data_IF_393215240825
#
_entry.id   IF_393215240825
#
_cell.length_a   1.000
_cell.length_b   1.000
_cell.length_c   1.000
_cell.angle_alpha   90.00
_cell.angle_beta   90.00
_cell.angle_gamma   90.00
#
_symmetry.space_group_name_H-M   'P 1'
#
loop_
_entity.id
_entity.type
_entity.pdbx_description
1 polymer ?
#
# COMPACT_ATOMS: atom_id res chain seq x y z
N UNK A 1 -2.15 -29.75 -2.74
CA UNK A 1 -2.04 -28.49 -3.77
C UNK A 1 -1.85 -26.84 -2.86
N UNK A 2 -1.26 -26.39 -2.03
CA UNK A 2 -0.78 -25.44 -1.58
C UNK A 2 -0.76 -24.55 -2.85
N UNK A 3 -1.08 -23.42 -2.20
CA UNK A 3 -1.42 -22.26 -3.35
C UNK A 3 -0.85 -21.31 -3.03
N UNK A 4 0.36 -20.56 -4.19
CA UNK A 4 1.13 -19.45 -3.40
C UNK A 4 -0.58 -18.15 -3.45
N UNK A 5 -0.12 -16.99 -2.63
CA UNK A 5 -0.51 -16.09 -1.97
C UNK A 5 -0.21 -14.90 -3.41
N UNK A 6 -0.85 -14.16 -4.29
CA UNK A 6 -0.72 -13.25 -4.91
C UNK A 6 -1.13 -11.85 -4.32
N UNK A 7 -0.30 -11.09 -4.09
CA UNK A 7 -0.56 -9.16 -3.22
C UNK A 7 -0.65 -8.75 -4.10
N UNK A 8 -1.18 -7.43 -3.75
CA UNK A 8 -0.74 -6.09 -4.40
C UNK A 8 0.25 -5.42 -4.33
N UNK A 9 1.48 -5.38 -4.80
CA UNK A 9 3.02 -4.72 -4.42
C UNK A 9 3.60 -4.20 -5.69
N UNK A 10 4.01 -3.14 -5.56
CA UNK A 10 4.50 -2.35 -6.76
C UNK A 10 6.01 -3.23 -6.96
N UNK A 11 6.32 -3.38 -8.03
CA UNK A 11 7.69 -3.76 -8.24
C UNK A 11 8.62 -2.64 -9.15
N UNK A 12 9.48 -2.30 -8.15
CA UNK A 12 10.30 -0.79 -8.90
C UNK A 12 11.02 -1.06 -9.90
N UNK A 13 10.97 -2.47 -10.76
CA UNK A 13 12.09 -2.98 -11.49
C UNK A 13 11.32 -3.20 -12.99
N UNK A 14 10.45 -3.68 -12.58
CA UNK A 14 9.51 -4.42 -13.91
C UNK A 14 8.53 -3.39 -14.13
N UNK A 15 7.52 -3.06 -12.96
CA UNK A 15 6.50 -1.64 -13.04
C UNK A 15 5.44 -2.74 -12.40
N UNK A 16 5.29 -3.92 -12.36
CA UNK A 16 4.09 -4.67 -12.05
C UNK A 16 3.56 -4.52 -10.53
N UNK A 17 2.55 -4.70 -10.87
CA UNK A 17 1.91 -4.32 -9.38
C UNK A 17 1.16 -5.14 -8.32
N UNK A 18 1.89 -6.70 -8.59
CA UNK A 18 1.64 -7.72 -8.17
C UNK A 18 3.17 -8.38 -7.80
N UNK A 19 2.71 -8.90 -6.66
CA UNK A 19 3.69 -9.94 -5.87
C UNK A 19 2.91 -11.54 -5.35
N UNK A 20 4.02 -12.07 -5.10
CA UNK A 20 4.16 -13.52 -4.87
C UNK A 20 4.68 -13.55 -3.39
N UNK A 21 3.82 -14.22 -2.59
CA UNK A 21 4.25 -14.78 -1.54
C UNK A 21 3.89 -16.23 -1.31
N UNK A 22 5.52 -16.82 -1.59
CA UNK A 22 5.26 -18.58 -1.58
C UNK A 22 4.95 -19.44 -0.20
N UNK A 23 3.65 -20.32 -0.06
CA UNK A 23 3.44 -20.74 0.83
C UNK A 23 4.48 -21.84 1.33
N UNK A 24 5.86 -21.95 0.41
CA UNK A 24 6.88 -23.30 1.15
C UNK A 24 7.78 -22.89 2.18
N UNK A 25 7.55 -23.92 3.38
CA UNK A 25 8.31 -24.04 4.85
C UNK A 25 9.96 -22.85 4.25
N UNK A 26 10.62 -23.24 2.86
CA UNK A 26 12.12 -22.10 3.14
C UNK A 26 11.81 -20.75 3.00
N UNK A 27 11.06 -20.68 2.48
CA UNK A 27 10.76 -18.65 2.19
C UNK A 27 9.78 -17.82 2.85
N UNK A 28 10.72 -18.46 4.32
CA UNK A 28 9.53 -17.72 5.66
C UNK A 28 9.67 -16.37 5.11
N UNK A 29 8.41 -15.84 4.97
CA UNK A 29 8.31 -14.93 4.80
C UNK A 29 8.59 -14.16 3.44
N UNK A 30 9.33 -13.94 2.90
CA UNK A 30 10.09 -13.29 1.57
C UNK A 30 8.92 -13.36 0.27
N UNK A 31 8.48 -12.14 0.08
CA UNK A 31 7.66 -11.55 -1.18
C UNK A 31 8.62 -11.79 -2.55
N UNK A 32 8.38 -11.99 -3.17
CA UNK A 32 8.53 -12.00 -4.60
C UNK A 32 8.16 -11.35 -5.53
N UNK A 33 8.52 -10.37 -6.53
CA UNK A 33 8.18 -10.15 -7.95
C UNK A 33 6.95 -10.96 -9.02
N UNK A 34 5.94 -10.74 -8.99
CA UNK A 34 5.13 -12.18 -10.09
C UNK A 34 6.22 -12.31 -11.16
N UNK A 35 6.52 -11.32 -11.76
CA UNK A 35 7.17 -10.85 -13.14
C UNK A 35 8.59 -11.05 -13.39
N UNK A 36 9.29 -10.54 -12.32
CA UNK A 36 10.65 -10.67 -12.54
C UNK A 36 11.33 -11.77 -12.08
N UNK A 37 10.29 -12.00 -10.64
CA UNK A 37 10.92 -12.96 -9.50
C UNK A 37 11.59 -12.67 -8.46
N UNK A 38 12.28 -11.25 -8.73
CA UNK A 38 13.38 -10.79 -7.50
C UNK A 38 12.43 -10.49 -6.34
N UNK A 39 13.14 -10.90 -5.18
CA UNK A 39 13.09 -10.89 -3.93
C UNK A 39 12.66 -9.33 -3.54
N UNK A 40 11.55 -8.68 -2.96
CA UNK A 40 11.19 -7.56 -2.49
C UNK A 40 11.86 -7.24 -1.05
N UNK A 41 11.61 -8.34 -0.33
CA UNK A 41 11.72 -7.58 1.33
C UNK A 41 10.57 -9.33 1.79
N UNK A 42 10.50 -9.05 3.44
CA UNK A 42 9.68 -9.51 4.01
C UNK A 42 8.42 -8.98 4.28
N UNK A 43 7.64 -10.05 3.83
CA UNK A 43 6.04 -10.01 4.18
C UNK A 43 5.75 -9.02 5.18
N UNK A 44 6.35 -8.82 6.68
CA UNK A 44 6.17 -7.77 7.60
C UNK A 44 6.60 -6.40 7.19
N UNK A 45 7.33 -6.23 6.89
CA UNK A 45 8.21 -5.00 6.06
C UNK A 45 7.40 -4.12 4.96
N UNK A 46 7.09 -5.09 4.36
CA UNK A 46 6.15 -4.66 3.46
C UNK A 46 4.88 -4.79 3.73
N UNK A 47 4.11 -5.21 4.45
CA UNK A 47 2.95 -4.91 5.48
C UNK A 47 3.04 -3.59 6.09
N UNK A 48 4.10 -3.16 6.82
CA UNK A 48 4.45 -1.86 7.42
C UNK A 48 4.77 -0.74 6.29
N UNK A 49 5.08 -1.05 5.71
CA UNK A 49 5.08 0.31 4.28
C UNK A 49 4.34 0.18 3.98
N UNK A 50 2.82 -0.46 3.61
CA UNK A 50 1.50 -0.55 3.24
C UNK A 50 0.71 0.39 4.32
N UNK A 51 1.23 -0.12 5.30
CA UNK A 51 -0.12 1.03 6.40
C UNK A 51 0.64 1.77 6.09
N UNK A 52 1.70 2.46 6.45
CA UNK A 52 2.11 3.70 6.96
C UNK A 52 2.00 4.54 5.31
N UNK A 53 2.33 4.14 3.92
CA UNK A 53 1.69 5.16 3.35
C UNK A 53 0.06 5.45 3.42
N UNK A 54 -1.13 4.06 3.85
CA UNK A 54 -1.92 3.82 3.50
C UNK A 54 -2.94 5.07 4.75
N UNK A 55 -1.96 5.20 5.60
CA UNK A 55 -1.88 6.63 6.72
C UNK A 55 -1.46 8.07 6.18
N UNK A 56 -0.82 8.38 5.09
CA UNK A 56 0.22 9.05 4.91
C UNK A 56 -0.88 9.79 4.00
N UNK A 57 -1.43 8.74 3.04
CA UNK A 57 -2.59 9.18 1.83
C UNK A 57 -4.16 9.41 2.20
N UNK A 58 -3.94 8.90 3.95
CA UNK A 58 -5.27 9.37 4.94
C UNK A 58 -5.29 10.78 4.88
N UNK A 59 -4.56 10.86 5.77
CA UNK A 59 -3.92 12.25 6.23
C UNK A 59 -3.93 13.16 5.07
N UNK A 60 -3.36 13.13 3.51
CA UNK A 60 -3.42 13.92 2.63
C UNK A 60 -4.60 14.49 2.05
N UNK A 61 -5.55 12.85 1.76
CA UNK A 61 -7.86 13.19 1.55
C UNK A 61 -7.50 14.33 2.52
N UNK A 62 -7.77 13.50 4.13
CA UNK A 62 -8.16 14.35 5.60
C UNK A 62 -8.22 15.93 4.46
N UNK A 63 -7.05 16.34 4.97
CA UNK A 63 -6.07 17.50 4.68
C UNK A 63 -7.43 18.52 3.72
N UNK A 64 -7.05 17.75 2.01
CA UNK A 64 -7.64 18.56 1.11
C UNK A 64 -9.53 18.49 1.23
N UNK A 65 -9.92 17.75 2.10
CA UNK A 65 -11.37 17.68 2.12
C UNK A 65 -11.62 18.67 3.29
N UNK A 66 -10.97 19.20 4.05
CA UNK A 66 -10.58 20.15 5.64
C UNK A 66 -10.31 21.66 4.73
N UNK A 67 -9.47 21.64 3.54
CA UNK A 67 -9.55 22.87 2.95
C UNK A 67 -10.61 23.13 1.70
N UNK A 68 -10.86 22.31 1.44
CA UNK A 68 -12.04 22.17 0.27
C UNK A 68 -13.68 22.74 1.03
N UNK A 69 -13.33 22.85 2.60
CA UNK A 69 -14.73 22.96 3.04
C UNK A 69 -14.85 24.89 3.05
N UNK A 70 -16.19 25.04 2.42
CA UNK A 70 -16.54 26.58 2.70
C UNK A 70 -16.77 26.98 3.51
N UNK A 71 -16.07 27.69 4.42
CA UNK A 71 -15.55 28.78 5.51
C UNK A 71 -17.57 29.28 5.01
N UNK A 72 -18.75 28.54 5.73
CA UNK A 72 -19.77 29.45 5.78
C UNK A 72 -19.71 30.49 7.25
N UNK A 73 -18.83 31.51 6.60
CA UNK A 73 -18.72 32.85 7.02
C UNK A 73 -20.43 32.81 7.50
N UNK A 74 -20.82 32.84 8.53
CA UNK A 74 -22.51 33.51 8.91
C UNK A 74 -22.05 35.18 8.66
N UNK A 75 -22.89 35.10 7.67
CA UNK A 75 -22.98 36.56 7.72
C UNK A 75 -24.17 36.85 8.77
N UNK A 76 -23.63 37.21 9.73
CA UNK A 76 -24.35 37.93 10.81
C UNK A 76 -24.59 39.49 9.91
N UNK A 77 -25.48 39.93 9.34
CA UNK A 77 -25.78 41.38 9.37
C UNK A 77 -27.36 40.73 9.53
N UNK A 78 -27.97 42.02 9.81
CA UNK A 78 -27.62 43.14 11.12
C UNK A 78 -27.47 42.86 12.54
#
# INVERSE_FOLDING_TARGET
MMKDVVIAYSCRECGTEQAILPQEAMAAGSVHCLQCGRQHGQLAEIQRELADRAREEGIRKAGQIYRMRPFRRKRMLP
#
